data_IF_585546302001
#
_entry.id   IF_585546302001
#
_cell.length_a   1.000
_cell.length_b   1.000
_cell.length_c   1.000
_cell.angle_alpha   90.00
_cell.angle_beta   90.00
_cell.angle_gamma   90.00
#
_symmetry.space_group_name_H-M   'P 1'
#
loop_
_entity.id
_entity.type
_entity.pdbx_description
1 polymer ?
#
# COMPACT_ATOMS: atom_id res chain seq x y z
N UNK A 1 4.96 -29.41 -0.39
CA UNK A 1 3.59 -28.12 0.91
C UNK A 1 2.00 -28.27 -0.06
N UNK A 2 1.37 -28.49 0.90
CA UNK A 2 0.05 -28.25 0.69
C UNK A 2 -0.53 -26.52 -0.23
N UNK A 3 -1.43 -26.89 -0.58
CA UNK A 3 -2.22 -25.85 -1.47
C UNK A 3 -2.15 -24.73 -0.74
N UNK A 4 -2.69 -24.38 0.47
CA UNK A 4 -2.65 -23.08 1.59
C UNK A 4 -1.30 -23.00 1.59
N UNK A 5 0.08 -23.79 2.09
CA UNK A 5 1.11 -23.18 2.34
C UNK A 5 1.51 -22.15 1.14
N UNK A 6 1.47 -22.98 -0.37
CA UNK A 6 1.89 -22.05 -1.12
C UNK A 6 0.71 -20.46 -1.51
N UNK A 7 -0.11 -20.65 -1.48
CA UNK A 7 -1.08 -19.51 -1.37
C UNK A 7 -0.84 -18.63 -0.41
N UNK A 8 -0.50 -19.39 1.19
CA UNK A 8 0.10 -18.26 2.03
C UNK A 8 1.63 -17.74 1.93
N UNK A 9 2.77 -18.86 1.34
CA UNK A 9 3.74 -17.94 0.62
C UNK A 9 3.59 -17.00 -0.40
N UNK A 10 3.04 -16.89 -1.21
CA UNK A 10 2.40 -16.09 -2.15
C UNK A 10 1.77 -14.98 -1.72
N UNK A 11 0.66 -14.50 -0.79
CA UNK A 11 0.92 -13.94 0.33
C UNK A 11 1.46 -12.94 0.83
N UNK A 12 1.97 -13.96 1.99
CA UNK A 12 3.27 -13.56 2.38
C UNK A 12 4.12 -12.75 1.24
N UNK A 13 4.48 -13.25 0.28
CA UNK A 13 5.55 -12.33 -0.47
C UNK A 13 5.32 -11.32 -1.30
N UNK A 14 3.64 -11.34 -1.69
CA UNK A 14 3.31 -9.84 -2.01
C UNK A 14 3.32 -9.02 -0.99
N UNK A 15 2.29 -9.39 -0.17
CA UNK A 15 2.08 -8.43 0.81
C UNK A 15 3.42 -7.98 1.32
N UNK A 16 4.47 -8.54 1.65
CA UNK A 16 5.89 -7.61 1.96
C UNK A 16 6.03 -6.52 1.28
N UNK A 17 6.35 -7.12 0.22
CA UNK A 17 6.49 -6.37 -0.94
C UNK A 17 6.07 -5.11 -1.38
N UNK A 18 4.83 -5.25 -1.21
CA UNK A 18 3.92 -4.43 -0.92
C UNK A 18 3.97 -3.15 0.36
N UNK A 19 4.19 -3.76 1.68
CA UNK A 19 4.35 -3.24 2.91
C UNK A 19 6.11 -2.39 3.17
N UNK A 20 6.96 -3.49 2.28
CA UNK A 20 8.35 -2.72 2.04
C UNK A 20 8.25 -1.11 1.49
N UNK A 21 7.49 -1.60 0.42
CA UNK A 21 6.87 -0.37 -0.62
C UNK A 21 6.71 0.87 0.07
N UNK A 22 5.29 0.53 0.95
CA UNK A 22 4.73 1.72 1.81
C UNK A 22 5.69 2.48 2.78
N UNK A 23 6.34 0.97 3.52
CA UNK A 23 7.39 1.72 4.75
C UNK A 23 8.15 2.81 4.13
N UNK A 24 8.83 1.91 3.07
CA UNK A 24 10.28 3.06 2.20
C UNK A 24 9.56 4.42 2.33
N UNK A 25 8.36 4.73 1.54
CA UNK A 25 7.77 5.89 1.40
C UNK A 25 7.48 6.74 3.07
N UNK A 26 7.24 5.81 4.15
CA UNK A 26 6.67 6.40 5.47
C UNK A 26 8.15 6.47 5.97
N UNK A 27 9.48 6.45 5.95
CA UNK A 27 10.60 6.55 6.66
C UNK A 27 11.30 7.20 5.68
N UNK A 28 10.98 6.91 4.35
CA UNK A 28 12.82 7.85 3.83
C UNK A 28 12.06 8.75 2.70
N UNK A 29 11.09 8.23 1.56
CA UNK A 29 10.72 8.94 0.60
C UNK A 29 10.31 10.37 1.07
N UNK A 30 8.68 10.50 1.81
CA UNK A 30 8.14 11.45 2.02
C UNK A 30 8.85 12.62 3.34
N UNK A 31 10.00 12.10 4.04
CA UNK A 31 10.42 12.52 4.68
C UNK A 31 11.93 13.45 4.27
N UNK A 32 12.13 12.78 2.99
CA UNK A 32 13.26 13.13 1.86
C UNK A 32 12.62 14.24 0.93
N UNK A 33 11.40 14.26 0.80
CA UNK A 33 10.63 15.13 -0.35
C UNK A 33 10.24 16.50 0.91
N UNK A 34 9.98 16.10 2.12
CA UNK A 34 9.18 17.69 2.80
C UNK A 34 10.55 18.46 3.12
N UNK A 35 11.73 18.09 2.76
CA UNK A 35 12.94 19.00 3.23
C UNK A 35 13.13 20.10 1.79
N UNK A 36 12.51 19.51 0.39
CA UNK A 36 12.63 20.55 -0.49
C UNK A 36 11.25 21.83 -0.47
N UNK A 37 11.60 22.73 -0.92
CA UNK A 37 10.59 23.96 -1.36
C UNK A 37 9.27 23.35 -1.81
N UNK A 38 8.00 23.68 -1.64
CA UNK A 38 6.74 23.59 -2.19
C UNK A 38 6.48 23.29 -3.76
N UNK A 39 7.58 23.72 -4.35
CA UNK A 39 7.31 23.73 -5.87
C UNK A 39 7.79 22.15 -5.83
N UNK A 40 9.40 22.13 -5.93
CA UNK A 40 10.36 20.89 -5.72
C UNK A 40 9.50 19.83 -5.06
N UNK A 41 8.94 19.99 -3.87
CA UNK A 41 7.85 18.60 -3.65
C UNK A 41 6.94 18.10 -4.45
N UNK A 42 6.06 18.82 -5.29
CA UNK A 42 5.06 18.84 -5.57
C UNK A 42 5.78 18.27 -7.20
N UNK A 43 6.23 18.64 -7.84
CA UNK A 43 7.46 18.38 -8.92
C UNK A 43 8.01 16.65 -8.64
N UNK A 44 8.68 17.05 -7.80
CA UNK A 44 8.91 15.40 -7.06
C UNK A 44 8.46 14.68 -7.25
N UNK A 45 7.12 14.40 -6.50
CA UNK A 45 5.91 13.52 -6.24
C UNK A 45 5.55 12.97 -7.41
N UNK A 46 5.16 14.45 -8.71
CA UNK A 46 4.76 14.26 -9.72
C UNK A 46 5.27 13.04 -10.39
N UNK A 47 6.88 13.29 -10.59
CA UNK A 47 7.66 12.50 -11.58
C UNK A 47 7.68 11.27 -11.24
N UNK A 48 7.67 11.22 -9.91
CA UNK A 48 8.05 9.73 -9.36
C UNK A 48 6.74 9.03 -9.60
N UNK A 49 5.59 9.44 -8.62
CA UNK A 49 4.10 8.69 -8.76
C UNK A 49 3.75 8.67 -10.21
N UNK A 50 4.16 9.24 -11.01
CA UNK A 50 3.81 9.00 -12.86
C UNK A 50 4.29 7.77 -13.27
N UNK A 51 5.79 7.63 -12.73
CA UNK A 51 5.90 5.88 -13.02
C UNK A 51 4.78 4.95 -12.57
N UNK A 52 4.16 5.31 -11.45
CA UNK A 52 3.25 4.26 -10.80
C UNK A 52 1.98 4.47 -12.07
N UNK A 53 1.48 5.90 -11.66
CA UNK A 53 0.22 5.76 -13.01
C UNK A 53 -0.20 5.49 -13.81
N UNK A 54 1.70 5.12 -14.91
CA UNK A 54 2.06 4.86 -16.40
C UNK A 54 2.35 3.79 -16.13
N UNK A 55 1.41 2.87 -15.49
CA UNK A 55 1.65 1.38 -15.06
C UNK A 55 2.42 0.60 -15.30
N UNK A 56 3.62 0.73 -14.55
CA UNK A 56 4.78 0.27 -14.01
C UNK A 56 4.79 -1.51 -13.70
N UNK A 57 5.00 -2.31 -14.51
CA UNK A 57 4.87 -3.62 -14.60
C UNK A 57 4.29 -4.27 -13.52
N UNK A 58 6.04 -3.94 -12.73
CA UNK A 58 6.40 -4.40 -11.36
C UNK A 58 5.48 -4.53 -10.67
N UNK A 59 5.47 -3.18 -10.52
CA UNK A 59 4.54 -2.49 -9.39
C UNK A 59 3.35 -2.82 -9.67
N UNK A 60 2.69 -2.89 -10.66
CA UNK A 60 0.80 -3.47 -10.95
C UNK A 60 0.86 -5.05 -10.44
N UNK A 61 2.05 -5.24 -10.66
CA UNK A 61 2.33 -7.27 -10.39
C UNK A 61 2.15 -7.23 -8.95
N UNK A 62 3.36 -6.46 -7.99
CA UNK A 62 3.29 -6.63 -6.85
C UNK A 62 1.93 -6.31 -6.01
N UNK A 63 1.28 -4.65 -6.58
CA UNK A 63 0.19 -4.73 -5.95
C UNK A 63 -0.98 -5.82 -6.32
N UNK A 64 -1.64 -5.81 -6.74
CA UNK A 64 -2.56 -6.75 -7.44
C UNK A 64 -2.39 -7.84 -7.05
N UNK A 65 -1.12 -8.79 -7.01
CA UNK A 65 -0.43 -9.73 -6.89
C UNK A 65 -1.12 -9.79 -5.31
N UNK A 66 -0.76 -8.61 -4.37
CA UNK A 66 -1.45 -8.90 -3.03
C UNK A 66 -2.28 -8.74 -2.60
N UNK A 67 -3.23 -8.32 -4.13
CA UNK A 67 -4.98 -8.21 -3.34
C UNK A 67 -5.43 -9.73 -3.61
N UNK A 68 -5.07 -10.10 -4.77
CA UNK A 68 -5.26 -11.80 -5.98
C UNK A 68 -4.79 -12.72 -4.78
N UNK A 69 -3.53 -12.65 -4.20
CA UNK A 69 -2.93 -13.88 -3.51
C UNK A 69 -3.62 -14.03 -2.02
N UNK A 70 -4.09 -12.47 -1.26
CA UNK A 70 -5.24 -12.82 -0.14
C UNK A 70 -6.21 -12.81 -0.54
N UNK A 71 -7.00 -13.30 -1.56
CA UNK A 71 -8.54 -13.31 -1.70
C UNK A 71 -8.22 -14.92 -1.80
N UNK A 72 -7.24 -15.15 -2.55
CA UNK A 72 -7.12 -16.63 -2.76
C UNK A 72 -7.26 -17.50 -1.14
N UNK A 73 -5.69 -16.97 -0.85
CA UNK A 73 -5.54 -17.62 0.64
C UNK A 73 -7.30 -17.85 1.60
N UNK A 74 -7.65 -16.87 1.54
CA UNK A 74 -9.23 -17.19 1.95
C UNK A 74 -9.77 -17.94 1.42
N UNK A 75 -10.44 -18.08 -0.02
CA UNK A 75 -10.80 -19.23 -0.57
C UNK A 75 -10.20 -20.55 -0.08
N UNK A 76 -8.94 -21.10 -0.11
CA UNK A 76 -8.40 -21.76 -0.01
C UNK A 76 -8.95 -22.28 1.70
N UNK A 77 -8.37 -21.48 2.49
CA UNK A 77 -8.18 -21.73 3.62
C UNK A 77 -9.40 -22.15 4.22
N UNK A 78 -10.55 -21.92 3.20
CA UNK A 78 -11.99 -22.13 3.63
C UNK A 78 -12.27 -23.55 3.38
N UNK A 79 -11.81 -23.98 2.07
CA UNK A 79 -11.74 -25.48 1.14
C UNK A 79 -10.91 -26.07 2.56
N UNK A 80 -9.87 -25.69 2.96
CA UNK A 80 -8.83 -26.89 3.22
C UNK A 80 -9.06 -26.93 4.95
N UNK A 81 -9.38 -25.93 5.10
CA UNK A 81 -9.72 -25.81 7.39
C UNK A 81 -11.08 -26.23 7.19
N UNK A 82 -11.78 -25.35 6.67
CA UNK A 82 -13.47 -25.57 7.05
C UNK A 82 -13.28 -23.80 7.64
N UNK A 83 -13.99 -23.08 7.64
CA UNK A 83 -14.48 -21.63 8.30
C UNK A 83 -14.23 -21.25 9.60
N UNK A 84 -14.31 -22.21 10.48
CA UNK A 84 -14.01 -22.17 12.02
C UNK A 84 -12.24 -22.52 12.13
N UNK A 85 -11.56 -23.67 11.71
CA UNK A 85 -10.46 -23.64 11.87
C UNK A 85 -9.41 -22.54 10.94
N UNK A 86 -10.13 -21.74 10.04
CA UNK A 86 -9.49 -20.81 8.85
C UNK A 86 -9.78 -19.19 9.24
N UNK A 87 -10.36 -19.00 10.63
CA UNK A 87 -10.90 -18.15 11.34
C UNK A 87 -9.59 -17.09 11.32
N UNK A 88 -8.63 -17.39 12.12
CA UNK A 88 -7.44 -16.53 11.95
C UNK A 88 -7.07 -15.70 10.55
N UNK A 89 -6.70 -17.17 9.53
CA UNK A 89 -6.48 -16.39 7.91
C UNK A 89 -7.32 -15.34 7.20
N UNK A 90 -8.56 -15.52 7.60
CA UNK A 90 -9.62 -15.14 7.08
C UNK A 90 -9.71 -13.46 7.72
N UNK A 91 -9.59 -13.80 8.86
CA UNK A 91 -9.01 -12.38 9.78
C UNK A 91 -8.67 -11.31 9.18
N UNK A 92 -7.26 -11.97 9.37
CA UNK A 92 -6.04 -10.69 8.37
C UNK A 92 -5.74 -10.67 7.32
N UNK A 93 -6.60 -11.38 7.02
CA UNK A 93 -6.67 -11.16 5.10
C UNK A 93 -7.77 -9.88 4.77
N UNK A 94 -8.49 -10.23 5.55
CA UNK A 94 -9.97 -9.05 5.59
C UNK A 94 -9.25 -7.74 6.34
N UNK A 95 -8.57 -7.71 7.39
CA UNK A 95 -7.58 -6.43 7.90
C UNK A 95 -6.53 -5.95 7.01
N UNK A 96 -5.80 -7.02 6.19
CA UNK A 96 -5.40 -6.07 5.16
C UNK A 96 -6.06 -5.90 3.77
N UNK A 97 -7.08 -6.38 3.60
CA UNK A 97 -7.75 -5.81 1.99
C UNK A 97 -8.23 -4.25 2.65
N UNK A 98 -9.17 -4.45 3.70
CA UNK A 98 -9.28 -3.39 4.04
C UNK A 98 -8.76 -2.17 4.69
N UNK A 99 -7.62 -2.35 5.60
CA UNK A 99 -6.82 -1.30 6.03
C UNK A 99 -5.89 -0.98 5.18
N UNK A 100 -4.82 -1.47 3.85
CA UNK A 100 -4.44 -0.97 3.31
C UNK A 100 -4.80 -0.80 2.17
N UNK A 101 -5.09 -1.74 1.76
CA UNK A 101 -5.64 -1.61 -0.14
C UNK A 101 -7.45 -0.90 -0.28
N UNK A 102 -8.23 -0.80 0.54
CA UNK A 102 -9.11 0.29 0.68
C UNK A 102 -8.47 1.73 1.11
N UNK A 103 -7.69 1.91 1.69
CA UNK A 103 -7.20 3.26 2.23
C UNK A 103 -5.92 3.43 1.25
N UNK A 104 -5.56 2.09 0.21
CA UNK A 104 -4.96 2.63 -1.11
C UNK A 104 -6.08 2.95 -2.64
N UNK A 105 -6.91 2.61 -2.67
CA UNK A 105 -7.70 2.98 -3.54
C UNK A 105 -8.82 4.50 -3.55
N UNK A 106 -9.28 4.64 -2.05
CA UNK A 106 -10.05 5.38 -1.80
C UNK A 106 -9.88 6.55 -1.24
N UNK A 107 -8.05 6.21 -0.43
CA UNK A 107 -7.36 7.55 -0.03
C UNK A 107 -6.25 8.52 -1.11
N UNK A 108 -4.96 7.44 -0.64
CA UNK A 108 -4.05 7.05 -2.06
C UNK A 108 -4.22 7.60 -3.26
N UNK A 109 -4.98 6.74 -4.14
CA UNK A 109 -5.22 7.27 -5.60
C UNK A 109 -5.75 8.53 -5.86
N UNK A 110 -7.02 8.75 -4.97
CA UNK A 110 -7.31 10.40 -5.18
C UNK A 110 -6.66 11.46 -5.01
N UNK A 111 -5.23 11.03 -3.60
CA UNK A 111 -4.51 12.25 -3.13
C UNK A 111 -3.55 12.73 -4.38
N UNK A 112 -3.14 11.76 -4.87
CA UNK A 112 -2.12 11.05 -6.14
C UNK A 112 -2.48 11.56 -7.35
N UNK A 113 -3.52 11.73 -7.87
CA UNK A 113 -4.10 12.44 -9.20
C UNK A 113 -4.73 13.94 -8.77
N UNK A 114 -5.19 14.14 -7.92
CA UNK A 114 -4.81 15.77 -7.34
C UNK A 114 -4.00 15.96 -7.44
N UNK A 115 -2.75 15.65 -6.86
CA UNK A 115 -1.49 16.16 -7.13
C UNK A 115 -0.63 16.10 -8.23
N UNK A 116 -0.92 15.10 -9.45
CA UNK A 116 -0.40 15.44 -10.54
C UNK A 116 -1.16 15.99 -11.52
N UNK A 117 -2.76 16.84 -11.70
CA UNK A 117 -3.25 17.48 -12.11
C UNK A 117 -2.98 19.16 -12.16
N UNK A 118 -1.74 19.36 -10.81
CA UNK A 118 -1.36 20.71 -10.89
C UNK A 118 -0.13 20.97 -11.41
N UNK A 119 -0.99 21.95 -12.71
CA UNK A 119 0.45 22.75 -13.72
C UNK A 119 1.34 23.92 -12.35
N UNK A 120 2.02 23.37 -12.38
CA UNK A 120 3.00 23.80 -11.38
C UNK A 120 4.08 25.32 -11.51
N UNK A 121 3.86 25.03 -13.32
CA UNK A 121 4.56 26.61 -13.69
C UNK A 121 3.50 27.61 -13.70
N UNK A 122 2.16 27.51 -13.98
CA UNK A 122 1.13 28.41 -13.69
C UNK A 122 0.18 28.69 -12.85
N UNK A 123 0.39 27.89 -11.53
CA UNK A 123 0.36 27.94 -9.88
C UNK A 123 1.18 29.11 -9.75
N UNK A 124 0.27 29.81 -8.35
CA UNK A 124 1.35 30.72 -7.59
C UNK A 124 1.32 29.79 -6.70
N UNK A 125 3.02 30.38 -6.15
CA UNK A 125 2.95 30.10 -4.49
C UNK A 125 2.17 30.13 -3.41
N UNK A 126 1.52 30.54 -3.29
CA UNK A 126 0.44 30.55 -1.80
C UNK A 126 -0.45 29.81 -2.37
N UNK A 127 -0.93 28.74 -3.52
CA UNK A 127 -1.71 28.08 -4.20
C UNK A 127 -1.06 26.85 -4.05
N UNK A 128 0.66 26.76 -4.19
CA UNK A 128 1.28 25.25 -4.43
C UNK A 128 1.39 24.61 -2.84
N UNK A 129 1.82 26.19 -1.94
CA UNK A 129 1.76 25.89 -0.13
C UNK A 129 0.45 24.82 -0.30
N UNK A 130 -0.64 25.79 0.06
CA UNK A 130 -1.75 25.39 0.52
C UNK A 130 -2.13 23.69 -0.11
N UNK A 131 -1.77 23.77 -0.98
CA UNK A 131 -1.60 22.04 -1.65
C UNK A 131 -1.09 21.01 -1.12
N UNK A 132 0.22 21.63 -1.21
CA UNK A 132 1.27 20.63 -0.53
C UNK A 132 0.92 20.08 1.20
N UNK A 133 0.50 21.45 1.48
CA UNK A 133 0.25 21.08 3.01
C UNK A 133 -1.15 20.02 3.05
N UNK A 134 -2.39 20.40 2.80
CA UNK A 134 -3.48 19.42 2.43
C UNK A 134 -3.26 18.31 2.00
N UNK A 135 -1.83 17.89 1.15
CA UNK A 135 -2.06 16.62 0.68
C UNK A 135 -0.83 16.00 1.56
N UNK A 136 0.65 16.36 1.67
CA UNK A 136 1.58 15.54 2.59
C UNK A 136 0.85 15.00 3.57
N UNK A 137 0.26 16.24 4.47
CA UNK A 137 -0.26 16.24 5.94
C UNK A 137 -1.21 14.39 6.12
N UNK A 138 -2.09 14.69 5.53
CA UNK A 138 -3.25 13.47 5.05
C UNK A 138 -2.53 12.07 4.41
N UNK A 139 -1.91 12.33 3.03
CA UNK A 139 -0.91 11.40 2.80
C UNK A 139 -0.22 11.09 4.05
N UNK A 140 0.82 11.29 4.43
CA UNK A 140 1.20 10.63 5.73
C UNK A 140 0.85 10.01 6.59
N UNK A 141 -0.45 10.54 7.30
CA UNK A 141 -1.39 10.27 8.04
C UNK A 141 -1.69 8.54 7.94
N UNK A 142 -2.28 8.59 6.63
CA UNK A 142 -2.94 7.51 6.57
C UNK A 142 -2.33 6.61 5.23
N UNK A 143 -0.73 7.02 5.23
CA UNK A 143 0.34 6.10 4.71
C UNK A 143 0.69 5.23 6.12
N UNK A 144 1.16 6.01 7.56
CA UNK A 144 1.54 5.69 8.48
C UNK A 144 0.20 4.45 8.92
N UNK A 145 -1.06 4.63 8.92
CA UNK A 145 -1.93 3.69 9.26
C UNK A 145 -1.94 2.58 8.41
N UNK A 146 -2.07 2.19 7.06
CA UNK A 146 -1.52 1.45 6.56
C UNK A 146 -0.36 0.26 6.56
N UNK A 147 0.35 1.09 7.26
CA UNK A 147 2.38 0.74 6.97
C UNK A 147 1.87 0.08 8.51
N UNK A 148 1.28 0.37 9.03
CA UNK A 148 1.62 -0.37 10.77
C UNK A 148 0.46 -1.36 10.62
N UNK A 149 -0.63 -1.49 9.92
CA UNK A 149 -1.49 -2.72 9.39
C UNK A 149 -1.11 -3.66 8.77
N UNK A 150 -0.18 -2.91 7.44
CA UNK A 150 0.36 -4.17 6.58
C UNK A 150 1.61 -5.00 7.09
N UNK A 151 2.31 -4.01 8.53
CA UNK A 151 3.09 -5.02 9.11
C UNK A 151 3.07 -5.83 10.00
N UNK A 152 1.64 -5.36 10.67
CA UNK A 152 1.09 -6.22 11.78
C UNK A 152 0.34 -7.95 10.81
N UNK A 153 -0.14 -7.60 9.71
CA UNK A 153 -0.90 -8.78 9.00
C UNK A 153 0.68 -9.67 8.16
N UNK A 154 1.63 -9.37 7.83
CA UNK A 154 2.95 -9.85 7.31
C UNK A 154 3.27 -10.84 8.78
N UNK A 155 3.14 -9.97 9.86
CA UNK A 155 3.81 -10.59 10.85
C UNK A 155 3.05 -11.97 11.17
N UNK A 156 1.57 -12.09 11.31
CA UNK A 156 0.48 -12.61 11.79
C UNK A 156 0.66 -13.68 10.45
N UNK A 157 0.57 -13.42 8.62
CA UNK A 157 0.75 -14.77 8.17
C UNK A 157 2.19 -15.28 8.03
N UNK A 158 3.46 -14.94 8.33
CA UNK A 158 4.58 -15.56 8.42
C UNK A 158 4.37 -16.26 9.87
N UNK A 159 4.27 -16.08 11.03
CA UNK A 159 3.68 -16.60 11.87
C UNK A 159 2.92 -17.90 11.75
N UNK A 160 1.51 -17.98 10.94
CA UNK A 160 1.19 -18.79 10.63
C UNK A 160 1.48 -19.70 9.94
N UNK A 161 2.26 -19.31 8.82
CA UNK A 161 2.91 -20.17 7.74
C UNK A 161 4.30 -20.64 8.67
N UNK A 162 4.86 -20.59 9.65
CA UNK A 162 6.20 -21.30 10.01
C UNK A 162 5.26 -22.24 11.43
N UNK A 163 3.95 -21.79 12.06
CA UNK A 163 3.60 -23.15 12.62
C UNK A 163 2.74 -23.95 11.92
N UNK A 164 2.66 -23.86 10.62
CA UNK A 164 2.07 -25.41 9.68
C UNK A 164 2.80 -26.31 9.09
#
# INVERSE_FOLDING_TARGET
MSFLDISLFLSVLFCTLATGFILTYAIVVMPGLSKLDDKEFIKAFQVTDRIIQNNQPIFILIWLGSIISVFCTIIVSIISLGILEAWLIIFTSVVYLLGVQVITISIHLPLNRRIQNIDINSTNFQTLSDERKNFETKWNYFNNIRTGIALFVVLIFLLILTMR
#
